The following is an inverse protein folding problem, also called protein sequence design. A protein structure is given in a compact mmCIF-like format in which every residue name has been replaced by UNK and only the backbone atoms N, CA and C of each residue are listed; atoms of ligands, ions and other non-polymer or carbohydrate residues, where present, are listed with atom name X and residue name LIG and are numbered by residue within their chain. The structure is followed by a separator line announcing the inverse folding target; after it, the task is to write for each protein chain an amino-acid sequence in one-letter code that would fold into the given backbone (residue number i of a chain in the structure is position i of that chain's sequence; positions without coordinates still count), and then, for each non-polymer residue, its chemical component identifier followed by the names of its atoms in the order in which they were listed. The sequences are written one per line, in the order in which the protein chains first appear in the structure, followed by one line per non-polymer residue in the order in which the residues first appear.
data_IF_477759298510
#
_entry.id   IF_477759298510
#
_cell.length_a   1.000
_cell.length_b   1.000
_cell.length_c   1.000
_cell.angle_alpha   90.00
_cell.angle_beta   90.00
_cell.angle_gamma   90.00
#
_symmetry.space_group_name_H-M   'P 1'
#
loop_
_entity.id
_entity.type
_entity.pdbx_description
1 polymer ?
#
# COMPACT_ATOMS: atom_id res chain seq x y z
N UNK A 1 -21.21 3.93 4.41
CA UNK A 1 -22.07 4.47 5.69
C UNK A 1 -22.69 4.09 6.54
N UNK A 2 -22.48 2.80 6.92
CA UNK A 2 -23.25 2.06 8.11
C UNK A 2 -22.12 2.27 9.44
N UNK A 3 -21.39 2.36 9.40
CA UNK A 3 -19.70 2.29 10.33
C UNK A 3 -20.25 3.84 10.94
N UNK A 4 -20.29 4.48 10.21
CA UNK A 4 -20.51 6.00 10.70
C UNK A 4 -21.77 6.35 11.56
N UNK A 5 -22.88 5.63 11.35
CA UNK A 5 -23.78 5.65 11.89
C UNK A 5 -24.08 5.38 13.48
N UNK A 6 -23.36 4.14 13.96
CA UNK A 6 -22.78 3.98 15.12
C UNK A 6 -21.91 3.80 15.58
N UNK A 7 -20.94 4.98 15.12
CA UNK A 7 -19.84 5.03 15.63
C UNK A 7 -19.08 6.71 15.33
N UNK A 8 -18.29 6.98 16.08
CA UNK A 8 -17.49 8.58 15.34
C UNK A 8 -16.68 9.08 14.80
N UNK A 9 -16.17 6.99 14.43
CA UNK A 9 -14.65 7.43 13.45
C UNK A 9 -14.89 6.00 12.35
N UNK A 10 -14.13 5.68 11.08
CA UNK A 10 -14.63 4.13 10.82
C UNK A 10 -12.63 4.34 10.33
N UNK A 11 -12.02 3.50 9.90
CA UNK A 11 -11.05 3.09 9.60
C UNK A 11 -11.48 1.96 8.02
N UNK A 12 -10.42 2.55 7.39
CA UNK A 12 -11.42 2.56 5.50
C UNK A 12 -9.64 1.94 4.96
N UNK A 13 -9.50 1.25 4.34
CA UNK A 13 -8.68 -0.05 3.41
C UNK A 13 -9.44 -0.40 2.11
N UNK A 14 -8.58 -0.83 0.76
CA UNK A 14 -8.55 -1.02 0.03
C UNK A 14 -9.74 -0.25 -0.74
N UNK A 15 -10.56 -0.51 -2.05
CA UNK A 15 -11.06 -0.42 -2.58
C UNK A 15 -12.64 0.94 -2.28
N UNK A 16 -12.60 0.45 -1.11
CA UNK A 16 -13.47 1.44 -0.37
C UNK A 16 -13.17 2.80 -0.31
N UNK A 17 -11.64 2.84 -0.22
CA UNK A 17 -11.24 4.36 -0.34
C UNK A 17 -11.88 4.95 -1.11
N UNK A 18 -11.60 5.11 -3.05
CA UNK A 18 -12.20 5.58 -3.85
C UNK A 18 -13.43 5.86 -3.90
N UNK A 19 -13.72 5.69 -2.83
CA UNK A 19 -15.25 6.57 -2.52
C UNK A 19 -16.03 7.38 -1.67
N UNK A 20 -14.29 7.48 -1.11
CA UNK A 20 -14.83 8.39 0.08
C UNK A 20 -14.53 10.00 -0.36
N UNK A 21 -14.82 10.25 -1.56
CA UNK A 21 -15.11 11.28 -1.85
C UNK A 21 -17.23 11.73 -1.87
N UNK A 22 -17.57 10.53 -2.02
CA UNK A 22 -18.91 10.56 -1.76
C UNK A 22 -19.09 11.06 -0.55
N UNK A 23 -18.66 10.88 0.18
CA UNK A 23 -18.82 11.17 2.02
C UNK A 23 -19.57 12.62 2.09
N UNK A 24 -20.55 12.54 3.22
CA UNK A 24 -20.63 13.86 3.71
C UNK A 24 -19.28 15.26 3.57
N UNK A 25 -19.81 16.15 3.29
CA UNK A 25 -18.56 16.85 2.94
C UNK A 25 -18.10 17.99 4.97
N UNK A 26 -18.86 17.28 5.70
CA UNK A 26 -18.61 17.40 7.46
C UNK A 26 -17.55 16.42 7.95
N UNK A 27 -17.56 15.25 7.16
CA UNK A 27 -16.64 13.95 7.42
C UNK A 27 -15.25 14.68 7.10
N UNK A 28 -14.24 14.64 7.94
CA UNK A 28 -13.14 14.75 8.07
C UNK A 28 -12.10 13.48 7.97
N UNK A 29 -11.59 13.45 6.32
CA UNK A 29 -10.67 12.28 5.87
C UNK A 29 -9.24 12.33 5.88
N UNK A 30 -8.48 11.89 6.97
CA UNK A 30 -7.55 11.76 6.94
C UNK A 30 -6.69 10.32 6.14
N UNK A 31 -5.52 10.37 5.50
CA UNK A 31 -5.04 9.98 5.16
C UNK A 31 -3.64 9.36 6.04
N UNK A 32 -3.78 8.06 6.43
CA UNK A 32 -2.65 7.29 7.12
C UNK A 32 -1.61 7.51 6.97
N UNK A 33 -0.91 7.18 5.73
CA UNK A 33 0.46 7.40 4.79
C UNK A 33 1.00 9.08 5.06
N UNK A 34 -0.02 9.67 4.70
CA UNK A 34 -0.11 10.93 4.84
C UNK A 34 0.73 11.71 6.40
N UNK A 35 -0.54 11.17 7.27
CA UNK A 35 -0.22 11.36 8.79
C UNK A 35 0.97 10.65 9.59
N UNK A 36 1.23 9.62 9.09
CA UNK A 36 2.76 8.87 9.07
C UNK A 36 3.96 10.04 8.46
N UNK A 37 4.20 9.89 7.64
CA UNK A 37 5.03 11.39 6.73
C UNK A 37 4.93 12.25 7.70
N UNK A 38 3.75 12.69 8.08
CA UNK A 38 3.67 14.37 8.68
C UNK A 38 4.65 14.16 10.50
N UNK A 39 4.51 12.75 10.63
CA UNK A 39 5.02 12.47 11.80
C UNK A 39 6.66 12.01 11.98
N UNK A 40 6.76 11.38 10.57
CA UNK A 40 7.81 10.66 10.75
C UNK A 40 9.32 11.07 10.16
N UNK A 41 8.30 12.03 8.87
CA UNK A 41 9.17 12.78 7.93
C UNK A 41 10.22 11.26 7.06
N UNK A 42 9.10 9.99 7.04
CA UNK A 42 9.58 8.54 6.63
C UNK A 42 8.22 7.80 5.67
N UNK A 43 8.68 7.22 4.27
CA UNK A 43 7.83 7.03 4.14
C UNK A 43 7.07 5.53 4.43
N UNK A 44 5.94 5.01 4.00
CA UNK A 44 5.01 4.07 4.43
C UNK A 44 4.95 2.81 3.60
N UNK A 45 5.38 1.40 3.66
CA UNK A 45 5.32 0.45 3.33
C UNK A 45 4.12 -0.17 3.73
N UNK A 46 3.27 -0.43 2.58
CA UNK A 46 1.89 -1.20 3.25
C UNK A 46 1.52 -2.64 2.80
N UNK A 47 2.59 -3.08 1.88
CA UNK A 47 2.61 -4.48 1.66
C UNK A 47 3.45 -4.85 0.90
N UNK A 48 4.04 -6.34 0.79
CA UNK A 48 5.12 -6.49 0.43
C UNK A 48 5.06 -7.96 -0.34
N UNK A 49 5.87 -8.55 -1.49
CA UNK A 49 5.13 -9.93 -1.78
C UNK A 49 6.72 -10.51 -1.07
N UNK A 50 6.45 -11.43 -0.13
CA UNK A 50 7.37 -11.92 0.76
C UNK A 50 7.55 -14.21 -0.05
N UNK A 51 8.12 -14.42 0.60
CA UNK A 51 8.53 -15.89 -0.24
C UNK A 51 9.14 -16.78 1.63
N UNK A 52 8.19 -17.78 2.00
CA UNK A 52 8.48 -17.90 3.06
C UNK A 52 10.48 -18.89 3.22
N UNK A 53 10.93 -18.58 4.34
CA UNK A 53 12.25 -18.40 4.76
C UNK A 53 13.03 -19.89 4.26
N UNK A 54 12.52 -21.04 4.11
CA UNK A 54 12.68 -22.07 3.68
C UNK A 54 12.20 -22.87 1.75
N UNK A 55 11.81 -21.93 1.39
CA UNK A 55 11.50 -21.75 0.07
C UNK A 55 12.62 -20.88 -0.98
N UNK A 56 13.15 -21.67 -1.66
CA UNK A 56 13.91 -20.98 -2.65
C UNK A 56 13.87 -20.80 -4.10
N UNK A 57 13.69 -19.34 -4.52
CA UNK A 57 12.89 -19.36 -6.33
C UNK A 57 14.39 -19.57 -6.88
N UNK A 58 14.07 -20.25 -8.01
CA UNK A 58 14.94 -20.05 -8.90
C UNK A 58 15.17 -18.86 -9.20
N UNK A 59 16.59 -18.54 -10.04
CA UNK A 59 16.59 -17.12 -11.05
C UNK A 59 15.60 -16.89 -12.15
N UNK A 60 14.79 -17.73 -12.50
CA UNK A 60 14.18 -17.57 -13.58
C UNK A 60 12.84 -17.42 -13.25
N UNK A 61 12.42 -17.62 -11.75
CA UNK A 61 11.26 -16.82 -11.18
C UNK A 61 11.70 -16.14 -9.98
N UNK A 62 12.21 -15.47 -10.03
CA UNK A 62 13.00 -14.05 -9.25
C UNK A 62 12.59 -12.86 -10.60
N UNK A 63 13.23 -13.32 -12.04
CA UNK A 63 12.95 -12.82 -12.83
C UNK A 63 11.69 -12.47 -13.32
N UNK A 64 10.86 -13.86 -13.16
CA UNK A 64 9.18 -13.54 -14.02
C UNK A 64 8.72 -12.36 -13.22
N UNK A 65 8.88 -12.44 -11.64
CA UNK A 65 8.31 -11.72 -11.02
C UNK A 65 8.61 -10.14 -10.86
N UNK A 66 10.03 -10.25 -10.85
CA UNK A 66 10.17 -8.53 -11.74
C UNK A 66 9.64 -8.21 -12.86
N UNK A 67 9.86 -9.04 -13.85
CA UNK A 67 9.27 -8.61 -15.33
C UNK A 67 7.54 -8.51 -14.92
N UNK A 68 6.66 -9.17 -14.28
CA UNK A 68 5.60 -8.88 -14.21
C UNK A 68 5.25 -7.78 -14.11
N UNK A 69 6.00 -7.11 -12.96
CA UNK A 69 5.66 -6.03 -12.43
C UNK A 69 6.02 -4.74 -13.13
N UNK A 70 7.36 -4.90 -13.82
CA UNK A 70 7.67 -3.98 -14.81
C UNK A 70 6.53 -4.03 -16.01
N UNK A 71 5.82 -5.06 -16.76
CA UNK A 71 5.37 -5.14 -17.40
C UNK A 71 3.80 -4.39 -16.88
N UNK A 72 3.26 -4.37 -16.17
CA UNK A 72 1.90 -4.00 -15.42
C UNK A 72 2.34 -2.37 -15.15
N UNK A 73 3.33 -1.82 -14.50
CA UNK A 73 3.62 -0.88 -14.51
C UNK A 73 3.85 0.44 -16.16
N UNK A 74 4.39 -0.76 -16.82
CA UNK A 74 4.34 0.00 -18.61
C UNK A 74 2.84 -0.41 -19.04
N UNK A 75 1.98 -0.75 -18.60
CA UNK A 75 0.46 -1.12 -19.31
C UNK A 75 -0.79 -0.82 -17.81
N UNK A 76 -0.63 0.23 -17.50
CA UNK A 76 -1.65 0.56 -16.29
C UNK A 76 -2.77 0.63 -16.95
N UNK A 77 -2.82 1.56 -18.19
CA UNK A 77 -4.35 1.54 -19.07
C UNK A 77 -5.06 0.45 -19.41
N UNK A 78 -4.39 -0.60 -19.78
CA UNK A 78 -4.79 -1.67 -20.27
C UNK A 78 -5.23 -2.88 -18.84
N UNK A 79 -4.23 -2.62 -17.76
CA UNK A 79 -4.79 -3.19 -16.62
C UNK A 79 -6.16 -2.72 -15.82
N UNK A 80 -6.12 -1.22 -15.72
CA UNK A 80 -7.62 -0.59 -15.24
C UNK A 80 -8.73 -0.78 -16.37
N UNK A 81 -8.85 -0.72 -16.96
CA UNK A 81 -9.45 -1.37 -18.48
C UNK A 81 -10.68 -2.77 -18.25
N UNK A 82 -8.94 -3.18 -17.80
CA UNK A 82 -9.76 -5.27 -17.71
C UNK A 82 -9.93 -5.49 -16.18
N UNK A 83 -10.03 -4.15 -15.00
CA UNK A 83 -10.43 -4.12 -14.00
C UNK A 83 -11.72 -3.50 -13.96
N UNK A 84 -12.77 -4.72 -13.31
CA UNK A 84 -14.45 -4.34 -12.97
C UNK A 84 -14.63 -4.29 -11.43
N UNK A 85 -13.86 -4.50 -10.46
CA UNK A 85 -14.13 -4.11 -9.30
C UNK A 85 -14.95 -2.65 -8.87
N UNK A 86 -14.31 -1.78 -9.58
CA UNK A 86 -15.49 -0.45 -8.71
C UNK A 86 -16.26 0.08 -9.79
N UNK A 87 -17.34 -0.26 -9.84
CA UNK A 87 -18.04 0.63 -10.93
C UNK A 87 -18.40 1.73 -9.89
N UNK A 88 -18.47 2.77 -11.19
CA UNK A 88 -19.02 4.20 -10.88
C UNK A 88 -17.63 4.93 -10.51
N UNK A 89 -16.42 4.23 -10.64
CA UNK A 89 -14.95 5.16 -10.69
C UNK A 89 -14.67 5.36 -12.11
N UNK A 90 -13.75 6.53 -12.26
CA UNK A 90 -13.39 7.28 -13.20
C UNK A 90 -12.43 6.37 -13.58
N UNK A 91 -11.86 5.73 -14.64
CA UNK A 91 -10.45 5.26 -15.25
C UNK A 91 -9.58 5.84 -15.08
N UNK A 92 -9.51 7.08 -15.40
CA UNK A 92 -8.62 8.08 -14.94
C UNK A 92 -8.25 8.47 -13.12
N UNK A 93 -8.65 7.91 -12.27
CA UNK A 93 -8.64 7.79 -10.82
C UNK A 93 -8.06 6.92 -10.49
N UNK A 94 -7.97 5.98 -10.70
CA UNK A 94 -7.23 4.76 -10.74
C UNK A 94 -5.60 4.29 -11.44
N UNK A 95 -5.84 5.16 -12.72
CA UNK A 95 -4.64 4.89 -13.38
C UNK A 95 -3.79 6.27 -12.82
N UNK A 96 -4.08 7.31 -12.34
CA UNK A 96 -3.34 8.26 -11.51
C UNK A 96 -3.17 7.61 -10.01
N UNK A 97 -3.94 6.68 -9.35
CA UNK A 97 -3.26 5.91 -8.47
C UNK A 97 -2.27 5.26 -8.73
N UNK A 98 -2.82 4.13 -9.22
CA UNK A 98 -1.30 3.30 -9.80
C UNK A 98 -0.17 3.89 -10.09
N UNK A 99 -0.31 4.60 -10.73
CA UNK A 99 0.98 5.59 -11.28
C UNK A 99 1.61 7.14 -10.41
N UNK A 100 0.83 7.18 -9.97
CA UNK A 100 1.04 8.34 -9.01
C UNK A 100 1.35 8.24 -7.77
N UNK A 101 0.12 7.53 -6.91
CA UNK A 101 0.21 7.74 -5.76
C UNK A 101 1.31 5.78 -5.01
N UNK A 102 1.18 5.15 -5.69
CA UNK A 102 2.19 3.89 -5.25
C UNK A 102 3.32 3.93 -5.63
N UNK A 103 4.16 3.89 -5.26
CA UNK A 103 5.96 2.99 -5.36
C UNK A 103 6.14 2.26 -5.32
N UNK A 104 6.58 1.26 -6.02
CA UNK A 104 6.32 -0.33 -6.33
C UNK A 104 7.86 -0.68 -6.37
N UNK A 105 8.85 0.08 -6.25
CA UNK A 105 10.21 -0.69 -5.29
C UNK A 105 10.67 -0.03 -4.29
N UNK A 106 11.31 -0.98 -3.62
CA UNK A 106 11.72 -0.79 -2.57
C UNK A 106 13.20 -0.43 -2.37
N UNK A 107 13.09 0.81 -2.46
CA UNK A 107 14.06 1.47 -2.72
C UNK A 107 14.58 2.03 -0.93
N UNK A 108 15.90 2.55 -0.71
CA UNK A 108 16.64 3.00 0.44
C UNK A 108 15.52 3.82 1.47
N UNK A 109 14.72 4.67 0.50
CA UNK A 109 14.05 5.27 1.71
C UNK A 109 12.75 4.33 1.86
N UNK A 110 12.14 3.40 1.26
CA UNK A 110 11.22 2.24 2.06
C UNK A 110 11.63 1.45 2.90
N UNK A 111 12.77 1.09 2.52
CA UNK A 111 13.64 0.22 3.75
C UNK A 111 13.86 1.32 5.27
N UNK A 112 14.05 2.45 4.96
CA UNK A 112 14.42 3.21 6.27
C UNK A 112 12.81 3.15 6.75
N UNK A 113 12.32 3.62 5.98
CA UNK A 113 10.51 3.72 6.46
C UNK A 113 9.80 2.13 7.10
N UNK A 114 10.08 1.32 6.33
CA UNK A 114 10.17 0.09 6.84
C UNK A 114 10.45 -0.29 8.29
N UNK A 115 11.64 0.10 8.68
CA UNK A 115 12.51 -0.09 9.65
C UNK A 115 12.03 0.63 10.64
N UNK A 116 11.84 2.16 10.62
CA UNK A 116 11.40 2.90 11.63
C UNK A 116 10.15 1.96 12.05
N UNK A 117 9.02 1.43 11.25
CA UNK A 117 7.86 0.86 11.47
C UNK A 117 8.06 0.16 12.57
N UNK A 118 9.15 -1.06 11.82
CA UNK A 118 9.47 -2.31 12.89
C UNK A 118 9.92 -1.99 14.18
N UNK A 119 10.97 -0.81 14.06
CA UNK A 119 11.27 -0.59 15.69
C UNK A 119 10.04 0.39 16.46
N UNK A 120 9.25 0.89 15.99
CA UNK A 120 8.04 1.17 16.78
C UNK A 120 6.80 0.00 17.04
N UNK A 121 7.13 -0.75 15.96
CA UNK A 121 5.65 -1.94 16.68
C UNK A 121 6.50 -2.60 17.95
N UNK A 122 8.36 -2.75 17.94
CA UNK A 122 8.77 -3.45 18.83
C UNK A 122 9.07 -2.78 20.37
N UNK A 123 8.94 -1.42 19.75
CA UNK A 123 8.90 -0.29 21.32
C UNK A 123 7.68 -0.14 21.98
N UNK A 124 6.99 -0.57 21.32
CA UNK A 124 5.05 -0.57 22.13
C UNK A 124 4.63 -2.11 21.80
N UNK A 125 5.36 -2.92 22.49
CA UNK A 125 5.76 -4.27 22.50
C UNK A 125 4.28 -5.10 21.40
N UNK A 126 4.30 -4.84 20.08
CA UNK A 126 3.50 -5.71 18.92
C UNK A 126 3.95 -6.50 18.63
N UNK A 127 5.24 -6.41 18.76
CA UNK A 127 6.19 -7.46 18.05
C UNK A 127 7.24 -7.93 19.86
N UNK A 128 7.41 -9.38 19.28
CA UNK A 128 8.84 -9.43 20.30
C UNK A 128 9.89 -9.21 20.25
N UNK A 129 10.24 -9.19 18.89
CA UNK A 129 11.86 -9.00 18.70
C UNK A 129 11.77 -8.20 17.07
N UNK A 130 12.79 -7.17 16.84
CA UNK A 130 13.33 -6.48 15.90
C UNK A 130 13.21 -7.54 14.80
N UNK A 131 13.13 -6.79 12.99
CA UNK A 131 13.27 -8.16 12.50
C UNK A 131 14.31 -7.75 11.87
N UNK A 132 14.90 -8.32 11.52
CA UNK A 132 15.79 -8.03 10.46
C UNK A 132 15.51 -8.18 8.53
N UNK A 133 15.08 -7.19 8.06
CA UNK A 133 14.56 -7.22 6.61
C UNK A 133 15.31 -7.72 5.62
N UNK A 134 15.53 -9.21 5.26
CA UNK A 134 16.25 -9.68 4.05
C UNK A 134 15.81 -9.28 2.78
N UNK A 135 16.11 -8.70 2.10
CA UNK A 135 15.60 -8.77 0.27
C UNK A 135 16.70 -9.70 -0.12
N UNK A 136 15.90 -10.65 -1.46
CA UNK A 136 16.95 -11.07 -2.45
C UNK A 136 16.53 -11.12 -3.42
#
# INVERSE_FOLDING_TARGET
ESMLVDHSAALIIGDAAFKLSELDPSITVYDLSEEWFRQTGKTFVHAVVAVRKNIFLSQSQKKFIQQAKIEGCGRVKEVVRGYKGLPGIEAKVLENYLEKKIRYDLNEAAIDGLTHFNNLCYQRGIISKKYSIKFL
#
